data_IF_611256781424
#
_entry.id   IF_611256781424
#
_cell.length_a   1.000
_cell.length_b   1.000
_cell.length_c   1.000
_cell.angle_alpha   90.00
_cell.angle_beta   90.00
_cell.angle_gamma   90.00
#
_symmetry.space_group_name_H-M   'P 1'
#
loop_
_entity.id
_entity.type
_entity.pdbx_description
1 polymer ?
#
# COMPACT_ATOMS: atom_id res chain seq x y z
N UNK A 1 38.10 4.77 11.13
CA UNK A 1 37.09 3.96 12.27
C UNK A 1 35.77 4.22 12.12
N UNK A 2 35.25 4.12 11.07
CA UNK A 2 33.62 4.51 10.66
C UNK A 2 32.76 3.77 10.26
N UNK A 3 33.36 2.67 9.54
CA UNK A 3 32.21 1.63 8.77
C UNK A 3 31.42 0.82 10.13
N UNK A 4 31.83 0.37 11.05
CA UNK A 4 30.83 -0.38 12.42
C UNK A 4 29.88 0.54 12.87
N UNK A 5 29.96 1.61 13.02
CA UNK A 5 28.98 1.91 13.46
C UNK A 5 27.54 2.58 12.85
N UNK A 6 26.94 2.70 11.11
CA UNK A 6 26.57 2.79 10.39
C UNK A 6 25.73 1.31 10.72
N UNK A 7 26.62 0.02 10.36
CA UNK A 7 25.80 -1.37 10.00
C UNK A 7 24.89 -1.36 11.54
N UNK A 8 24.65 -0.96 12.64
CA UNK A 8 24.07 -1.10 13.61
C UNK A 8 22.71 -0.14 13.75
N UNK A 9 22.44 1.16 13.12
CA UNK A 9 21.78 1.95 13.04
C UNK A 9 20.57 1.46 11.67
N UNK A 10 21.01 0.28 11.09
CA UNK A 10 20.51 0.32 9.67
C UNK A 10 19.69 -1.03 9.89
N UNK A 11 19.49 -1.54 11.07
CA UNK A 11 18.70 -2.56 11.44
C UNK A 11 17.94 -2.57 12.48
N UNK A 12 17.78 -1.59 13.15
CA UNK A 12 16.97 -0.99 14.25
C UNK A 12 15.63 -0.65 13.91
N UNK A 13 14.55 -1.60 13.96
CA UNK A 13 13.24 -1.34 13.98
C UNK A 13 12.46 0.09 14.76
N UNK A 14 12.24 1.05 13.96
CA UNK A 14 11.70 2.21 14.30
C UNK A 14 10.71 1.65 15.76
N UNK A 15 10.65 2.49 17.03
CA UNK A 15 9.69 2.54 18.20
C UNK A 15 8.33 2.75 17.82
N UNK A 16 8.48 3.56 16.21
CA UNK A 16 7.29 3.83 15.87
C UNK A 16 5.89 3.13 15.15
N UNK A 17 6.85 2.15 14.32
CA UNK A 17 6.48 0.94 13.59
C UNK A 17 5.80 0.08 14.51
N UNK A 18 6.49 -0.15 15.43
CA UNK A 18 6.47 -1.18 16.44
C UNK A 18 5.18 -0.51 17.32
N UNK A 19 5.14 0.62 16.98
CA UNK A 19 3.67 0.71 18.06
C UNK A 19 2.66 0.63 16.46
N UNK A 20 2.55 1.06 15.61
CA UNK A 20 1.68 0.73 14.86
C UNK A 20 1.46 -0.36 14.36
N UNK A 21 2.51 -1.56 14.36
CA UNK A 21 2.23 -3.14 14.33
C UNK A 21 1.30 -3.68 15.39
N UNK A 22 1.63 -2.81 16.86
CA UNK A 22 0.69 -2.92 17.97
C UNK A 22 -0.45 -2.95 17.90
N UNK A 23 -0.85 -1.68 17.27
CA UNK A 23 -2.14 -1.33 17.06
C UNK A 23 -2.70 -2.22 16.31
N UNK A 24 -2.19 -2.29 14.84
CA UNK A 24 -2.90 -3.48 14.41
C UNK A 24 -3.26 -4.72 14.84
N UNK A 25 -2.32 -5.26 15.39
CA UNK A 25 -2.28 -6.44 16.67
C UNK A 25 -3.74 -6.32 17.38
N UNK A 26 -3.42 -5.36 18.34
CA UNK A 26 -4.96 -5.05 19.24
C UNK A 26 -5.90 -4.61 18.36
N UNK A 27 -6.19 -4.49 17.55
CA UNK A 27 -7.97 -3.70 17.18
C UNK A 27 -7.44 -5.02 15.92
N UNK A 28 -7.01 -5.34 15.41
CA UNK A 28 -7.09 -6.47 15.15
C UNK A 28 -8.12 -7.71 15.36
N UNK A 29 -7.62 -8.18 17.22
CA UNK A 29 -7.59 -9.00 18.31
C UNK A 29 -9.04 -8.47 18.58
N UNK A 30 -9.20 -7.02 19.02
CA UNK A 30 -10.70 -6.16 19.05
C UNK A 30 -11.84 -6.95 18.45
N UNK A 31 -11.27 -6.48 16.62
CA UNK A 31 -12.69 -7.19 15.76
C UNK A 31 -12.72 -8.61 15.70
N UNK A 32 -11.89 -9.23 16.13
CA UNK A 32 -12.08 -10.69 16.13
C UNK A 32 -12.70 -11.24 17.11
N UNK A 33 -12.68 -10.48 18.58
CA UNK A 33 -13.35 -11.24 19.73
C UNK A 33 -14.97 -10.15 19.67
N UNK A 34 -14.52 -9.72 19.04
CA UNK A 34 -16.31 -8.40 19.11
C UNK A 34 -15.98 -7.42 20.37
N UNK A 35 -14.87 -7.66 20.88
CA UNK A 35 -14.54 -6.76 22.44
C UNK A 35 -15.14 -5.27 22.49
N UNK A 36 -14.70 -4.85 21.05
CA UNK A 36 -15.05 -3.46 20.96
C UNK A 36 -16.79 -3.26 20.29
N UNK A 37 -17.20 -2.44 21.50
CA UNK A 37 -18.91 -2.38 21.32
C UNK A 37 -19.36 -1.42 20.02
N UNK A 38 -18.73 -0.84 19.77
CA UNK A 38 -18.49 -0.41 18.62
C UNK A 38 -17.78 -1.08 17.53
N UNK A 39 -17.88 -2.14 16.46
CA UNK A 39 -16.78 -2.43 15.50
C UNK A 39 -16.02 -1.57 14.67
N UNK A 40 -16.80 -0.64 14.07
CA UNK A 40 -16.59 0.28 13.07
C UNK A 40 -14.91 0.79 13.54
N UNK A 41 -14.69 1.21 14.92
CA UNK A 41 -13.73 2.28 15.58
C UNK A 41 -12.31 1.21 14.92
N UNK A 42 -12.61 -0.11 15.64
CA UNK A 42 -11.69 -1.14 15.68
C UNK A 42 -11.46 -1.44 14.14
N UNK A 43 -12.17 -1.68 13.42
CA UNK A 43 -11.79 -1.91 11.67
C UNK A 43 -11.14 -0.80 11.10
N UNK A 44 -11.84 0.39 11.71
CA UNK A 44 -10.83 1.54 11.24
C UNK A 44 -9.51 1.52 11.61
N UNK A 45 -9.11 1.26 12.78
CA UNK A 45 -8.09 1.31 13.37
C UNK A 45 -6.89 0.05 12.91
N UNK A 46 -7.50 -1.00 12.59
CA UNK A 46 -6.81 -1.61 11.92
C UNK A 46 -6.45 -1.98 10.85
N UNK A 47 -7.31 -1.36 10.03
CA UNK A 47 -7.29 -1.45 8.10
C UNK A 47 -6.20 -0.38 7.92
N UNK A 48 -6.41 1.08 8.64
CA UNK A 48 -5.53 1.99 8.57
C UNK A 48 -4.40 1.19 9.14
N UNK A 49 -3.71 0.88 9.91
CA UNK A 49 -2.55 0.67 10.55
C UNK A 49 -2.13 -0.91 9.84
N UNK A 50 -2.66 -1.69 9.16
CA UNK A 50 -2.13 -2.59 8.08
C UNK A 50 -1.90 -2.23 7.04
N UNK A 51 -2.60 -0.78 6.38
CA UNK A 51 -2.07 -0.70 5.19
C UNK A 51 -1.10 0.35 5.41
N UNK A 52 -0.83 1.04 6.41
CA UNK A 52 0.39 1.79 6.71
C UNK A 52 2.07 0.94 7.19
N UNK A 53 1.64 -0.09 7.72
CA UNK A 53 2.77 -1.25 7.10
C UNK A 53 3.02 -1.95 6.53
N UNK A 54 2.12 -2.24 5.63
CA UNK A 54 2.05 -2.26 4.45
C UNK A 54 2.84 -1.62 3.19
N UNK A 55 2.54 -0.39 3.13
CA UNK A 55 3.51 0.88 3.20
C UNK A 55 4.79 0.65 3.22
N UNK A 56 5.54 1.00 4.51
CA UNK A 56 6.54 0.55 5.50
C UNK A 56 7.42 -0.58 4.47
N UNK A 57 7.11 -1.60 4.65
CA UNK A 57 7.07 -2.80 3.74
C UNK A 57 7.21 -2.57 2.06
N UNK A 58 6.79 -1.77 1.47
CA UNK A 58 7.10 -1.37 -0.03
C UNK A 58 8.43 -0.12 0.28
N UNK A 59 8.48 0.53 1.06
CA UNK A 59 9.41 1.34 1.17
C UNK A 59 10.67 0.78 1.91
N UNK A 60 10.96 -0.19 2.12
CA UNK A 60 11.67 -0.97 2.72
C UNK A 60 12.00 -1.72 1.64
N UNK A 61 11.42 -2.58 1.23
CA UNK A 61 11.47 -3.81 -0.09
C UNK A 61 12.29 -3.10 -1.25
N UNK A 62 12.22 -1.80 -1.83
CA UNK A 62 13.00 -0.92 -2.32
C UNK A 62 14.48 -0.79 -2.01
N UNK A 63 14.12 0.04 -0.51
CA UNK A 63 15.76 0.27 -0.24
C UNK A 63 16.64 -1.12 0.60
N UNK A 64 15.79 -1.97 0.75
CA UNK A 64 16.36 -3.31 1.11
C UNK A 64 17.36 -4.07 -0.44
N UNK A 65 16.51 -3.72 -1.35
CA UNK A 65 16.67 -4.29 -2.87
C UNK A 65 17.87 -3.78 -3.64
N UNK A 66 18.02 -2.33 -3.62
CA UNK A 66 18.81 -1.38 -3.85
C UNK A 66 20.14 -1.75 -3.16
N UNK A 67 20.00 -1.19 -1.72
CA UNK A 67 21.22 -2.23 -0.98
C UNK A 67 22.27 -3.09 -1.68
N UNK A 68 21.15 -4.76 -2.17
CA UNK A 68 21.52 -5.57 -2.42
C UNK A 68 22.46 -5.31 -3.79
N UNK A 69 22.01 -4.23 -4.65
CA UNK A 69 22.32 -4.13 -5.99
C UNK A 69 23.59 -2.86 -6.08
N UNK A 70 24.05 -2.90 -4.67
CA UNK A 70 25.24 -1.97 -4.32
C UNK A 70 25.25 0.01 -4.01
N UNK A 71 23.89 0.11 -3.90
CA UNK A 71 23.62 1.30 -3.44
C UNK A 71 23.99 1.60 -1.92
N UNK A 72 24.94 1.92 -1.31
CA UNK A 72 25.13 2.53 -0.18
C UNK A 72 24.67 3.47 0.49
N UNK A 73 24.48 4.28 -0.29
CA UNK A 73 23.90 5.87 -0.38
C UNK A 73 22.66 5.41 0.75
N UNK A 74 21.63 4.86 0.34
CA UNK A 74 20.35 4.21 1.03
C UNK A 74 20.32 4.16 2.61
N UNK A 75 21.33 3.52 3.38
CA UNK A 75 21.72 3.72 4.40
C UNK A 75 21.57 5.19 5.27
N UNK A 76 22.03 5.83 4.74
CA UNK A 76 22.08 7.46 4.95
C UNK A 76 20.85 8.08 4.66
N UNK A 77 19.79 7.58 4.22
CA UNK A 77 18.29 7.76 4.65
C UNK A 77 17.73 7.28 4.99
N UNK A 78 17.88 6.62 6.37
CA UNK A 78 16.93 5.71 7.04
C UNK A 78 15.55 5.36 6.55
N UNK A 79 15.63 4.60 5.82
CA UNK A 79 14.48 3.91 5.24
C UNK A 79 14.54 3.06 5.40
N UNK A 80 15.96 2.27 5.94
CA UNK A 80 15.65 0.75 6.30
C UNK A 80 15.27 0.90 8.12
N UNK A 81 15.16 1.88 8.63
CA UNK A 81 14.37 1.51 10.05
C UNK A 81 13.04 1.64 9.76
N UNK A 82 12.14 1.45 8.94
CA UNK A 82 10.62 1.45 8.24
C UNK A 82 9.79 2.59 9.38
N UNK A 83 10.50 3.48 9.56
CA UNK A 83 10.10 4.22 10.28
C UNK A 83 8.93 5.29 8.81
N UNK A 84 7.23 5.50 9.28
CA UNK A 84 6.98 6.48 8.39
C UNK A 84 7.02 7.82 8.44
N UNK A 85 7.57 8.44 9.57
CA UNK A 85 7.65 10.14 9.79
C UNK A 85 9.22 10.47 8.68
N UNK A 86 9.93 9.55 8.34
CA UNK A 86 11.21 9.96 7.35
C UNK A 86 10.83 9.12 5.89
N UNK A 87 9.20 9.25 5.44
CA UNK A 87 9.33 9.00 4.13
C UNK A 87 9.15 10.80 3.53
N UNK A 88 9.89 10.92 2.45
CA UNK A 88 10.37 12.33 2.02
C UNK A 88 9.69 13.40 1.96
N UNK A 89 7.93 12.67 1.70
CA UNK A 89 7.02 13.50 1.14
C UNK A 89 5.53 12.53 2.24
N UNK A 90 5.93 12.30 3.41
CA UNK A 90 4.74 11.49 4.19
C UNK A 90 2.96 12.50 4.03
N UNK A 91 3.34 13.57 3.83
CA UNK A 91 2.08 14.32 3.21
C UNK A 91 0.93 13.75 2.09
N UNK A 92 2.14 13.40 1.02
CA UNK A 92 1.63 12.97 -0.50
C UNK A 92 1.52 11.77 -0.21
N UNK A 93 2.11 11.17 0.37
CA UNK A 93 2.53 9.12 0.47
C UNK A 93 1.33 8.90 1.99
N UNK A 94 0.93 9.70 2.75
CA UNK A 94 0.40 8.83 3.93
C UNK A 94 -1.50 9.65 4.00
N UNK A 95 -1.28 11.26 4.06
CA UNK A 95 -1.85 12.15 4.36
C UNK A 95 -2.91 12.24 3.14
N UNK A 96 -2.97 12.38 2.19
CA UNK A 96 -3.25 12.29 0.85
C UNK A 96 -4.25 10.85 0.64
N UNK A 97 -3.56 10.06 0.52
CA UNK A 97 -4.40 8.14 0.21
C UNK A 97 -5.38 8.19 1.33
N UNK A 98 -5.26 8.94 2.75
CA UNK A 98 -6.33 8.21 3.89
C UNK A 98 -7.04 9.40 4.01
N UNK A 99 -7.08 10.71 3.35
CA UNK A 99 -8.01 11.22 3.42
C UNK A 99 -8.81 11.13 1.77
N UNK A 100 -8.82 10.11 0.91
CA UNK A 100 -9.39 9.92 -0.51
C UNK A 100 -10.27 8.14 0.53
N UNK A 101 -9.77 7.98 1.01
CA UNK A 101 -10.24 6.57 1.99
C UNK A 101 -11.17 7.05 2.83
N UNK A 102 -10.92 8.21 3.30
CA UNK A 102 -12.15 8.89 4.28
C UNK A 102 -13.17 9.67 3.49
N UNK A 103 -12.77 10.03 2.57
CA UNK A 103 -13.59 11.05 1.79
C UNK A 103 -14.02 10.60 0.72
N UNK A 104 -14.07 8.82 -0.10
CA UNK A 104 -15.24 8.44 -0.93
C UNK A 104 -15.23 7.21 -1.25
N UNK A 105 -14.24 6.22 -0.63
CA UNK A 105 -14.07 4.83 -1.11
C UNK A 105 -12.99 4.41 -1.85
N UNK A 106 -12.13 5.11 -2.32
CA UNK A 106 -10.99 5.12 -3.27
C UNK A 106 -9.83 5.00 -2.67
N UNK A 107 -9.40 3.28 -2.83
CA UNK A 107 -8.22 2.95 -1.93
C UNK A 107 -7.40 2.94 -2.32
N UNK A 108 -6.52 4.32 -2.25
CA UNK A 108 -5.15 4.81 -3.22
C UNK A 108 -3.99 4.63 -2.78
N UNK A 109 -3.09 3.83 -3.38
CA UNK A 109 -1.31 3.94 -2.71
C UNK A 109 -0.63 4.81 -2.15
N UNK A 110 -0.45 4.53 -1.16
CA UNK A 110 0.81 6.22 -0.43
C UNK A 110 1.60 6.44 -1.84
N UNK A 111 1.48 7.99 -1.92
CA UNK A 111 2.03 8.71 -2.70
C UNK A 111 3.47 8.12 -2.99
N UNK A 112 4.33 7.81 -4.12
CA UNK A 112 5.44 7.31 -4.62
C UNK A 112 6.36 8.01 -3.81
N UNK A 113 7.77 7.03 -3.28
CA UNK A 113 8.63 7.74 -3.03
C UNK A 113 9.96 7.31 -4.11
N UNK A 114 10.43 8.94 -4.08
CA UNK A 114 11.27 9.53 -4.79
C UNK A 114 12.64 8.77 -4.58
N UNK A 115 13.44 7.45 -5.31
CA UNK A 115 14.51 6.66 -4.77
C UNK A 115 15.18 7.43 -6.34
N UNK A 116 16.68 7.82 -5.71
CA UNK A 116 17.25 8.48 -6.81
C UNK A 116 18.07 7.33 -7.09
N UNK A 117 17.54 6.78 -8.20
CA UNK A 117 18.28 5.88 -9.22
C UNK A 117 19.45 6.21 -10.04
N UNK A 118 20.06 7.43 -9.82
CA UNK A 118 20.90 7.72 -10.54
C UNK A 118 22.36 7.23 -10.38
N UNK A 119 22.21 6.39 -9.29
CA UNK A 119 23.84 5.43 -9.08
C UNK A 119 24.23 4.01 -9.43
N UNK A 120 23.00 3.43 -9.71
CA UNK A 120 22.96 1.82 -10.04
C UNK A 120 23.18 1.32 -11.22
N UNK A 121 24.37 1.09 -11.15
CA UNK A 121 24.68 0.08 -12.89
C UNK A 121 23.93 -0.97 -13.45
N UNK A 122 23.22 -0.72 -14.16
CA UNK A 122 22.61 -1.70 -14.86
C UNK A 122 21.15 -2.05 -15.02
N UNK A 123 20.66 -1.69 -16.38
CA UNK A 123 18.95 -1.82 -16.58
C UNK A 123 18.15 -2.84 -15.90
N UNK A 124 18.45 -4.02 -15.74
CA UNK A 124 17.98 -5.24 -14.98
C UNK A 124 17.78 -5.03 -13.41
N UNK A 125 18.54 -4.26 -12.57
CA UNK A 125 19.00 -3.98 -11.05
C UNK A 125 18.15 -2.76 -11.32
N UNK A 126 17.90 -1.37 -11.70
CA UNK A 126 17.02 -0.73 -11.72
C UNK A 126 16.14 -0.85 -11.55
N UNK A 127 15.42 -1.55 -12.96
CA UNK A 127 14.47 -2.72 -13.07
C UNK A 127 13.40 -3.26 -11.41
N UNK A 128 14.52 -4.07 -11.59
CA UNK A 128 14.58 -5.13 -9.92
C UNK A 128 13.93 -3.93 -8.87
N UNK A 129 14.74 -2.95 -8.72
CA UNK A 129 14.46 -2.03 -7.33
C UNK A 129 13.22 -1.60 -7.67
N UNK A 130 12.58 -1.03 -8.77
CA UNK A 130 11.47 -0.47 -8.67
C UNK A 130 9.96 -1.31 -8.56
N UNK A 131 10.67 -2.98 -9.11
CA UNK A 131 9.36 -3.61 -8.91
C UNK A 131 9.51 -4.34 -7.41
N UNK A 132 10.48 -3.89 -6.36
CA UNK A 132 10.34 -4.90 -5.44
C UNK A 132 9.00 -4.26 -4.29
N UNK A 133 9.02 -3.06 -4.58
CA UNK A 133 7.79 -2.11 -3.16
C UNK A 133 6.30 -2.58 -4.16
N UNK A 134 6.28 -2.51 -5.49
CA UNK A 134 5.07 -3.27 -5.84
C UNK A 134 4.56 -4.77 -5.50
N UNK A 135 6.22 -5.64 -6.13
CA UNK A 135 5.51 -6.88 -5.39
C UNK A 135 5.59 -7.16 -3.95
N UNK A 136 5.93 -6.33 -3.23
CA UNK A 136 5.60 -6.63 -1.43
C UNK A 136 4.51 -6.32 -1.42
N UNK A 137 3.33 -5.34 -2.36
CA UNK A 137 2.55 -5.06 -2.48
C UNK A 137 1.57 -6.03 -2.53
N UNK A 138 1.55 -6.66 -3.75
CA UNK A 138 1.09 -8.08 -4.26
C UNK A 138 1.39 -8.95 -3.02
N UNK A 139 2.48 -9.40 -2.44
CA UNK A 139 2.59 -10.37 -1.44
C UNK A 139 1.83 -9.94 -0.46
N UNK A 140 1.43 -8.52 0.02
CA UNK A 140 0.48 -8.43 1.37
C UNK A 140 -0.96 -8.29 1.19
N UNK A 141 -1.00 -8.62 -0.52
CA UNK A 141 -2.58 -8.71 -1.01
C UNK A 141 -3.02 -10.03 -0.66
N UNK A 142 -2.03 -10.67 -1.49
CA UNK A 142 -2.22 -12.54 -1.33
C UNK A 142 -1.89 -12.99 -0.03
N UNK A 143 -1.67 -12.76 1.13
CA UNK A 143 -1.74 -12.59 3.00
C UNK A 143 -3.16 -12.64 2.95
N UNK A 144 -3.47 -11.14 2.13
CA UNK A 144 -4.70 -10.65 2.62
C UNK A 144 -5.81 -11.63 1.93
N UNK A 145 -5.64 -11.73 0.91
CA UNK A 145 -6.31 -12.78 0.20
C UNK A 145 -6.78 -14.22 0.53
N UNK A 146 -5.35 -14.66 1.09
CA UNK A 146 -5.56 -16.15 1.44
C UNK A 146 -6.58 -16.96 1.72
N UNK A 147 -7.38 -16.80 3.23
CA UNK A 147 -8.09 -16.99 3.77
C UNK A 147 -9.00 -17.26 3.06
N UNK A 148 -9.72 -16.41 1.77
CA UNK A 148 -11.27 -16.47 1.07
C UNK A 148 -11.02 -17.50 -0.25
N UNK A 149 -10.11 -17.18 -0.67
CA UNK A 149 -9.62 -18.66 -1.40
C UNK A 149 -9.15 -19.92 -0.66
N UNK A 150 -8.90 -20.13 0.39
CA UNK A 150 -8.49 -21.38 1.03
C UNK A 150 -9.82 -21.98 1.83
N UNK A 151 -10.83 -21.22 1.44
CA UNK A 151 -12.15 -21.50 2.16
C UNK A 151 -11.69 -21.76 4.13
N UNK A 152 -10.63 -20.73 4.18
CA UNK A 152 -10.35 -20.67 6.02
C UNK A 152 -10.73 -19.53 6.56
N UNK A 153 -11.88 -19.21 6.33
CA UNK A 153 -12.87 -17.99 7.00
C UNK A 153 -13.63 -18.75 8.17
N UNK A 154 -14.19 -20.38 8.54
CA UNK A 154 -15.07 -20.97 8.87
C UNK A 154 -14.70 -21.06 10.56
N UNK A 155 -15.46 -19.99 11.00
CA UNK A 155 -15.90 -19.70 12.66
C UNK A 155 -15.01 -18.13 12.47
N UNK A 156 -14.29 -17.49 11.45
CA UNK A 156 -14.18 -16.35 11.49
C UNK A 156 -15.28 -15.10 11.71
N UNK A 157 -15.57 -14.37 12.53
CA UNK A 157 -16.10 -13.06 13.26
C UNK A 157 -16.29 -12.27 11.29
N UNK A 158 -18.08 -11.82 11.14
CA UNK A 158 -18.22 -11.20 9.72
C UNK A 158 -17.34 -10.05 10.05
N UNK A 159 -17.57 -9.10 11.08
CA UNK A 159 -16.76 -8.29 11.17
C UNK A 159 -15.27 -8.01 10.69
N UNK A 160 -14.35 -9.06 10.67
CA UNK A 160 -13.51 -8.97 10.69
C UNK A 160 -13.05 -9.55 9.24
N UNK A 161 -14.40 -10.84 8.40
CA UNK A 161 -14.23 -10.99 7.53
C UNK A 161 -14.10 -9.29 6.36
N UNK A 162 -15.33 -8.61 6.68
CA UNK A 162 -15.16 -8.04 6.28
C UNK A 162 -14.22 -6.67 6.45
N UNK A 163 -13.55 -6.61 7.06
CA UNK A 163 -12.01 -5.35 7.40
C UNK A 163 -10.98 -6.25 6.74
N UNK A 164 -11.30 -7.56 6.45
CA UNK A 164 -10.07 -8.33 6.29
C UNK A 164 -10.51 -8.07 4.21
N UNK A 165 -11.49 -8.32 3.59
CA UNK A 165 -11.65 -8.54 2.51
C UNK A 165 -11.83 -6.70 1.85
N UNK A 166 -12.10 -5.69 2.56
CA UNK A 166 -11.44 -3.77 2.52
C UNK A 166 -10.27 -3.95 2.80
N UNK A 167 -9.63 -4.09 3.80
CA UNK A 167 -8.30 -4.41 3.15
C UNK A 167 -7.67 -5.04 1.70
N UNK A 168 -7.91 -6.05 2.14
CA UNK A 168 -7.44 -6.56 0.33
C UNK A 168 -7.67 -6.05 -0.95
N UNK A 169 -9.17 -5.34 -0.78
CA UNK A 169 -9.36 -3.99 -2.02
C UNK A 169 -8.13 -3.27 -2.01
N UNK A 170 -7.32 -2.71 -0.40
CA UNK A 170 -6.36 -1.34 -0.42
C UNK A 170 -5.33 -2.16 -0.98
N UNK A 171 -5.07 -3.36 -0.49
CA UNK A 171 -3.80 -3.98 -1.34
C UNK A 171 -3.76 -3.92 -2.64
N UNK A 172 -4.88 -4.68 -3.67
CA UNK A 172 -4.92 -4.48 -4.56
C UNK A 172 -4.76 -4.04 -5.46
N UNK A 173 -5.53 -2.61 -5.16
CA UNK A 173 -5.88 -1.21 -5.56
C UNK A 173 -4.01 -0.74 -5.28
N UNK A 174 -3.66 -0.61 -4.16
CA UNK A 174 -2.23 -0.46 -4.44
C UNK A 174 -1.53 -1.13 -5.33
N UNK A 175 -1.14 -2.36 -5.32
CA UNK A 175 -0.63 -2.91 -6.71
C UNK A 175 -0.60 -2.60 -7.45
N UNK A 176 -1.96 -2.68 -8.15
CA UNK A 176 -2.44 -2.67 -9.71
C UNK A 176 -1.66 -0.65 -9.91
N UNK A 177 -2.42 -0.36 -9.17
CA UNK A 177 -1.33 1.19 -9.71
C UNK A 177 -0.47 1.54 -9.86
N UNK A 178 0.64 1.09 -8.38
CA UNK A 178 1.94 1.07 -8.28
C UNK A 178 2.58 0.66 -9.79
N UNK A 179 2.07 -0.49 -10.13
CA UNK A 179 2.27 -1.39 -11.61
C UNK A 179 1.96 -0.52 -12.89
N UNK A 180 1.11 0.35 -12.73
CA UNK A 180 0.93 1.57 -14.30
C UNK A 180 2.38 2.27 -14.62
N UNK A 181 2.68 1.96 -15.82
CA UNK A 181 3.46 2.88 -16.34
C UNK A 181 3.64 4.36 -16.65
N UNK A 182 3.35 4.94 -15.27
CA UNK A 182 3.00 6.70 -15.41
C UNK A 182 4.24 7.11 -14.45
N UNK A 183 4.74 8.14 -15.56
CA UNK A 183 6.16 9.00 -14.69
C UNK A 183 5.68 8.83 -13.27
N UNK A 184 6.84 8.50 -12.38
CA UNK A 184 6.75 9.16 -10.82
C UNK A 184 6.32 7.83 -10.05
N UNK A 185 5.81 6.84 -10.50
CA UNK A 185 5.28 5.79 -10.37
C UNK A 185 6.44 4.62 -10.25
N UNK A 186 6.18 3.47 -9.34
CA UNK A 186 7.30 2.65 -9.30
C UNK A 186 7.27 2.19 -11.18
N UNK A 187 5.98 1.17 -11.32
CA UNK A 187 6.30 0.45 -12.75
C UNK A 187 6.67 1.62 -13.81
N UNK A 188 6.85 2.77 -13.72
CA UNK A 188 7.64 3.25 -14.72
C UNK A 188 8.65 3.71 -14.84
N UNK A 189 9.12 3.17 -13.47
CA UNK A 189 10.66 3.33 -13.20
C UNK A 189 11.46 1.46 -13.40
N UNK A 190 10.47 0.85 -13.51
CA UNK A 190 10.67 -0.78 -13.89
C UNK A 190 10.48 -0.54 -15.37
N UNK A 191 10.06 0.40 -16.07
CA UNK A 191 10.01 0.24 -17.97
C UNK A 191 11.78 1.49 -18.68
N UNK A 192 11.65 1.87 -17.71
CA UNK A 192 12.56 3.50 -17.28
C UNK A 192 13.80 3.13 -18.01
N UNK A 193 14.89 2.58 -17.51
CA UNK A 193 15.48 2.02 -17.86
C UNK A 193 15.79 1.02 -19.40
N UNK A 194 14.91 0.75 -20.23
CA UNK A 194 14.19 0.79 -21.19
C UNK A 194 13.83 1.33 -22.41
N UNK A 195 13.72 2.69 -21.11
CA UNK A 195 13.02 3.52 -22.66
C UNK A 195 14.22 4.21 -23.33
N UNK A 196 14.34 5.06 -24.61
CA UNK A 196 15.56 5.51 -25.17
C UNK A 196 15.54 6.89 -24.15
N UNK A 197 16.26 7.81 -24.58
CA UNK A 197 17.17 8.83 -23.87
C UNK A 197 16.02 9.81 -24.18
N UNK A 198 15.29 10.15 -25.96
CA UNK A 198 14.65 11.18 -25.53
C UNK A 198 12.99 10.79 -25.05
N UNK A 199 12.60 9.36 -25.02
CA UNK A 199 11.62 9.27 -24.14
C UNK A 199 11.79 9.90 -22.12
N UNK A 200 13.13 9.55 -22.15
CA UNK A 200 13.10 9.57 -20.64
C UNK A 200 12.87 11.24 -20.63
N UNK A 201 13.95 11.91 -21.27
CA UNK A 201 13.73 13.47 -20.98
C UNK A 201 12.74 14.08 -21.32
N UNK A 202 11.50 13.47 -21.90
CA UNK A 202 10.44 13.77 -22.15
C UNK A 202 9.42 13.93 -20.88
N UNK A 203 9.74 12.86 -20.55
CA UNK A 203 8.91 12.64 -19.17
C UNK A 203 9.29 12.40 -18.09
N UNK A 204 10.89 12.77 -17.62
CA UNK A 204 11.14 13.19 -16.30
C UNK A 204 10.90 14.70 -16.14
N UNK A 205 10.23 15.73 -16.55
CA UNK A 205 9.15 16.72 -16.05
C UNK A 205 7.71 16.15 -14.97
N UNK A 206 7.42 15.53 -16.36
CA UNK A 206 6.04 14.87 -15.19
C UNK A 206 6.27 14.17 -14.21
N UNK A 207 7.57 13.58 -13.83
CA UNK A 207 7.74 12.51 -12.94
C UNK A 207 7.13 13.12 -10.88
N UNK A 208 7.06 14.43 -10.87
CA UNK A 208 6.57 15.13 -9.56
C UNK A 208 5.38 15.07 -9.69
N UNK A 209 4.97 15.53 -10.88
CA UNK A 209 3.27 15.18 -11.10
C UNK A 209 2.46 13.82 -10.79
N UNK A 210 3.08 12.68 -11.28
CA UNK A 210 3.08 11.42 -11.41
C UNK A 210 1.44 11.12 -10.83
N UNK A 211 1.57 11.13 -9.66
CA UNK A 211 0.89 10.97 -8.56
C UNK A 211 -0.59 11.81 -8.91
N UNK A 212 -0.41 12.91 -8.96
CA UNK A 212 -1.33 13.73 -9.17
C UNK A 212 -2.27 13.81 -10.04
N UNK A 213 -1.42 13.49 -11.70
CA UNK A 213 -1.66 12.88 -12.85
C UNK A 213 -2.76 11.43 -12.86
N UNK A 214 -2.33 10.30 -12.00
CA UNK A 214 -3.15 9.14 -11.77
C UNK A 214 -4.39 9.99 -11.08
N UNK A 215 -4.70 10.67 -9.92
CA UNK A 215 -5.78 11.53 -9.44
C UNK A 215 -6.72 11.63 -10.58
N UNK A 216 -6.42 12.71 -10.93
CA UNK A 216 -6.96 13.55 -12.38
C UNK A 216 -7.12 12.71 -13.36
N UNK A 217 -6.68 11.26 -13.44
CA UNK A 217 -7.23 10.89 -14.60
C UNK A 217 -8.17 9.41 -13.85
N UNK A 218 -8.52 8.98 -12.52
CA UNK A 218 -8.96 8.63 -11.96
C UNK A 218 -10.42 9.34 -11.50
N UNK A 219 -10.30 10.43 -11.48
CA UNK A 219 -11.59 11.53 -11.50
C UNK A 219 -12.77 11.49 -12.96
N UNK A 220 -12.33 11.12 -13.81
CA UNK A 220 -12.97 10.56 -14.91
C UNK A 220 -13.84 9.68 -14.36
N UNK A 221 -15.18 9.85 -14.17
CA UNK A 221 -15.93 8.59 -13.76
C UNK A 221 -16.15 6.97 -14.51
N UNK A 222 -15.87 7.47 -16.17
CA UNK A 222 -15.85 6.22 -17.06
C UNK A 222 -14.39 5.61 -16.61
N UNK A 223 -13.13 6.20 -16.35
CA UNK A 223 -12.02 5.89 -15.97
C UNK A 223 -11.93 4.91 -14.96
N UNK A 224 -12.91 5.58 -13.49
CA UNK A 224 -12.60 5.20 -12.19
C UNK A 224 -13.39 3.61 -12.53
N UNK A 225 -14.66 3.96 -12.88
CA UNK A 225 -15.27 2.77 -13.38
C UNK A 225 -14.90 1.64 -13.61
N UNK A 226 -13.95 1.63 -15.29
CA UNK A 226 -12.82 0.62 -16.13
C UNK A 226 -11.75 0.04 -14.69
N UNK A 227 -11.82 0.78 -13.81
CA UNK A 227 -10.29 0.88 -12.84
C UNK A 227 -10.67 -0.19 -11.70
N UNK A 228 -12.12 0.34 -11.08
CA UNK A 228 -12.57 -0.45 -10.09
C UNK A 228 -13.39 -1.67 -10.45
N UNK A 229 -13.94 -2.02 -11.38
CA UNK A 229 -14.00 -3.47 -12.22
C UNK A 229 -13.17 -4.09 -12.73
N UNK A 230 -12.00 -4.03 -13.24
CA UNK A 230 -10.62 -4.61 -12.74
C UNK A 230 -10.24 -4.99 -12.04
N UNK A 231 -10.24 -3.84 -10.35
CA UNK A 231 -9.99 -4.62 -9.17
C UNK A 231 -11.07 -5.42 -8.57
N UNK A 232 -12.30 -5.35 -9.07
CA UNK A 232 -13.37 -6.08 -8.27
C UNK A 232 -12.97 -7.59 -9.17
N UNK A 233 -13.20 -7.28 -10.57
CA UNK A 233 -12.91 -8.55 -11.18
C UNK A 233 -11.68 -9.44 -10.53
N UNK A 234 -10.31 -9.02 -10.04
CA UNK A 234 -9.55 -9.68 -9.48
C UNK A 234 -9.80 -9.70 -8.25
N UNK A 235 -10.57 -9.23 -7.56
CA UNK A 235 -11.22 -9.57 -5.92
C UNK A 235 -12.04 -10.58 -6.08
N UNK A 236 -13.26 -11.02 -6.59
CA UNK A 236 -13.92 -11.95 -7.41
C UNK A 236 -13.59 -13.36 -7.63
N UNK A 237 -12.43 -13.08 -8.53
CA UNK A 237 -11.61 -14.74 -9.01
C UNK A 237 -10.76 -14.59 -7.56
N UNK A 238 -10.30 -13.75 -6.60
CA UNK A 238 -10.20 -14.26 -5.19
C UNK A 238 -10.71 -14.79 -4.02
N UNK A 239 -11.61 -14.65 -4.33
CA UNK A 239 -13.33 -15.65 -3.36
C UNK A 239 -13.80 -14.62 -2.65
N UNK A 240 -13.63 -13.33 -2.69
CA UNK A 240 -13.87 -12.11 -2.19
C UNK A 240 -15.30 -11.31 -2.80
N UNK A 241 -16.20 -11.50 -2.33
CA UNK A 241 -17.45 -10.47 -2.87
C UNK A 241 -17.48 -9.24 -2.73
N UNK A 242 -18.03 -8.65 -3.63
CA UNK A 242 -18.35 -7.09 -3.79
C UNK A 242 -19.47 -6.93 -2.62
N UNK A 243 -19.93 -7.37 -1.98
CA UNK A 243 -20.97 -6.82 -1.01
C UNK A 243 -19.91 -7.25 0.68
N UNK A 244 -18.92 -8.63 0.72
CA UNK A 244 -17.68 -7.84 1.66
C UNK A 244 -16.90 -7.23 1.36
N UNK A 245 -16.51 -6.56 0.65
CA UNK A 245 -15.60 -5.16 0.25
C UNK A 245 -16.55 -3.81 0.73
N UNK A 246 -17.72 -3.70 0.04
CA UNK A 246 -19.22 -2.89 0.81
C UNK A 246 -18.89 -2.87 1.90
N UNK A 247 -19.36 -3.67 2.81
CA UNK A 247 -19.81 -3.86 4.07
C UNK A 247 -17.84 -3.53 5.28
N UNK A 248 -16.84 -4.36 4.55
CA UNK A 248 -15.65 -3.67 5.35
C UNK A 248 -15.50 -2.03 4.75
N UNK A 249 -15.89 -1.46 3.87
CA UNK A 249 -15.80 0.06 3.62
C UNK A 249 -16.78 0.77 4.68
N UNK A 250 -17.73 0.03 4.61
CA UNK A 250 -18.89 0.92 5.50
C UNK A 250 -18.99 0.85 6.72
N UNK A 251 -18.19 -0.55 7.06
CA UNK A 251 -17.72 -0.78 9.10
C UNK A 251 -16.65 0.44 9.39
N UNK A 252 -15.74 0.68 8.19
CA UNK A 252 -14.38 1.29 7.95
C UNK A 252 -14.72 3.20 8.41
N UNK A 253 -15.93 3.15 7.78
CA UNK A 253 -16.75 4.76 7.72
C UNK A 253 -17.55 4.92 8.96
N UNK A 254 -16.76 4.08 10.36
CA UNK A 254 -18.14 4.56 11.14
C UNK A 254 -18.73 5.61 11.66
N UNK A 255 -17.71 7.30 11.66
CA UNK A 255 -18.76 7.99 11.59
C UNK A 255 -19.74 8.63 10.46
N UNK A 256 -19.78 7.57 9.46
CA UNK A 256 -21.51 8.08 8.43
C UNK A 256 -22.61 6.94 9.10
N UNK A 257 -24.05 7.00 8.82
CA UNK A 257 -24.57 6.43 9.08
C UNK A 257 -25.05 4.91 8.81
N UNK A 258 -24.88 4.04 8.95
CA UNK A 258 -24.20 2.33 8.80
C UNK A 258 -25.46 2.14 7.92
N UNK A 259 -24.99 1.02 6.67
CA UNK A 259 -25.65 0.60 5.52
C UNK A 259 -26.53 -0.13 6.17
N UNK A 260 -28.08 -0.68 6.82
CA UNK A 260 -28.65 -1.81 7.03
C UNK A 260 -28.23 -3.03 6.62
N UNK A 261 -27.96 -2.92 5.40
CA UNK A 261 -27.42 -3.94 4.62
C UNK A 261 -26.49 -4.97 4.86
N UNK A 262 -25.52 -4.71 5.75
CA UNK A 262 -24.37 -5.10 6.38
C UNK A 262 -24.40 -5.71 7.68
N UNK A 263 -25.67 -5.68 8.29
CA UNK A 263 -26.31 -6.34 9.58
C UNK A 263 -27.28 -7.17 9.01
N UNK A 264 -28.26 -7.12 8.34
CA UNK A 264 -28.81 -8.18 7.76
C UNK A 264 -28.60 -9.87 6.68
N UNK A 265 -27.11 -9.14 6.59
CA UNK A 265 -26.69 -10.39 5.60
C UNK A 265 -25.51 -11.69 6.38
#
# INVERSE_FOLDING_TARGET
MTTAASRRSDRRISPVFLGIVAVMAVTGWATWTGFAEQPGMAVFLFVTAAWIVSLCLHEYAHARTALHSGDISIGAKGYLTLNPLKYTHALLSIVLPVLFVIMGGIGLPGGAVFIEHGRIRGRWKHSLISAAGPLTNVAFAVVCTAPFWLDALDGVPQAFQYALAFLALLQVTAAILNFLPVPGLDGYGVIEPWLSHKARRQMEPLAPFGLLLVFAVLWIPQVNGVFFDAVDAVLRGLGISDLATYCGFDLYRFWQEGSDVCVTS
#
